data_IF_357864652076
#
_entry.id   IF_357864652076
#
_cell.length_a   1.000
_cell.length_b   1.000
_cell.length_c   1.000
_cell.angle_alpha   90.00
_cell.angle_beta   90.00
_cell.angle_gamma   90.00
#
_symmetry.space_group_name_H-M   'P 1'
#
loop_
_entity.id
_entity.type
_entity.pdbx_description
1 polymer ?
#
# COMPACT_ATOMS: atom_id res chain seq x y z
N UNK A 1 17.11 -5.78 11.21
CA UNK A 1 17.07 -6.27 12.16
C UNK A 1 16.64 -8.00 12.30
N UNK A 2 17.37 -8.43 11.03
CA UNK A 2 17.06 -10.11 10.77
C UNK A 2 15.94 -10.63 10.73
N UNK A 3 14.85 -10.43 10.49
CA UNK A 3 13.46 -10.52 10.59
C UNK A 3 12.41 -10.10 9.54
N UNK A 4 12.12 -11.11 8.69
CA UNK A 4 11.14 -11.23 7.57
C UNK A 4 9.76 -10.81 8.00
N UNK A 5 9.46 -9.58 7.51
CA UNK A 5 8.06 -8.82 7.95
C UNK A 5 7.12 -9.35 6.58
N UNK A 6 5.77 -9.03 6.54
CA UNK A 6 4.75 -8.93 5.63
C UNK A 6 4.45 -7.37 5.96
N UNK A 7 3.91 -7.02 4.76
CA UNK A 7 3.46 -5.70 4.66
C UNK A 7 1.85 -5.57 3.82
N UNK A 8 0.83 -5.47 4.45
CA UNK A 8 -0.32 -6.11 4.00
C UNK A 8 -1.68 -6.10 4.65
N UNK A 9 -2.53 -6.82 4.81
CA UNK A 9 -3.79 -7.04 5.22
C UNK A 9 -3.79 -6.05 6.58
N UNK A 10 -4.67 -5.57 6.51
CA UNK A 10 -4.80 -5.09 7.91
C UNK A 10 -5.93 -5.65 8.80
N UNK A 11 -5.89 -5.75 10.53
CA UNK A 11 -7.02 -6.20 10.81
C UNK A 11 -8.45 -5.95 11.09
N UNK A 12 -8.25 -4.65 11.44
CA UNK A 12 -9.49 -3.40 11.13
C UNK A 12 -10.46 -3.32 9.99
N UNK A 13 -9.60 -3.52 8.62
CA UNK A 13 -10.51 -3.51 7.66
C UNK A 13 -10.67 -4.75 6.85
N UNK A 14 -9.32 -5.72 6.41
CA UNK A 14 -9.84 -6.85 5.84
C UNK A 14 -10.06 -7.89 6.95
N UNK A 15 -9.75 -8.03 8.08
CA UNK A 15 -10.60 -9.11 8.94
C UNK A 15 -11.74 -9.23 9.27
N UNK A 16 -12.17 -7.63 9.37
CA UNK A 16 -13.14 -7.18 10.58
C UNK A 16 -14.72 -6.84 9.00
N UNK A 17 -14.35 -7.57 8.01
CA UNK A 17 -15.20 -7.28 7.23
C UNK A 17 -16.64 -8.47 7.79
N UNK A 18 -17.98 -6.91 8.19
CA UNK A 18 -18.57 -8.28 8.72
C UNK A 18 -19.38 -9.05 7.95
N UNK A 19 -19.99 -9.04 6.58
CA UNK A 19 -20.55 -10.13 6.23
C UNK A 19 -19.42 -11.51 5.68
N UNK A 20 -18.29 -11.14 5.12
CA UNK A 20 -17.22 -11.66 4.52
C UNK A 20 -16.27 -11.25 3.91
N UNK A 21 -15.32 -11.78 4.04
CA UNK A 21 -14.10 -11.05 3.57
C UNK A 21 -14.01 -11.96 2.22
N UNK A 22 -13.50 -10.77 0.62
CA UNK A 22 -13.79 -11.35 -0.33
C UNK A 22 -12.54 -12.38 -0.67
N UNK A 23 -12.80 -12.81 -2.10
CA UNK A 23 -12.35 -14.25 -2.17
C UNK A 23 -10.47 -13.98 -2.45
N UNK A 24 -10.45 -12.80 -3.18
CA UNK A 24 -9.06 -12.22 -3.52
C UNK A 24 -8.37 -12.02 -2.40
N UNK A 25 -8.69 -11.45 -0.99
CA UNK A 25 -8.23 -11.18 0.18
C UNK A 25 -7.93 -12.77 0.52
N UNK A 26 -8.68 -13.19 1.15
CA UNK A 26 -8.75 -14.61 1.24
C UNK A 26 -7.42 -15.28 0.94
N UNK A 27 -7.36 -15.68 -0.61
CA UNK A 27 -6.74 -16.18 -1.00
C UNK A 27 -5.10 -15.85 -0.81
N UNK A 28 -5.06 -14.77 -1.27
CA UNK A 28 -3.93 -13.47 -1.00
C UNK A 28 -3.63 -13.94 0.58
N UNK A 29 -4.20 -13.57 1.35
CA UNK A 29 -3.54 -14.13 3.07
C UNK A 29 -3.18 -15.26 3.05
N UNK A 30 -4.15 -16.43 2.48
CA UNK A 30 -4.28 -17.57 2.79
C UNK A 30 -2.63 -17.90 2.01
N UNK A 31 -2.36 -17.81 0.84
CA UNK A 31 -1.06 -18.01 0.15
C UNK A 31 -0.18 -17.47 0.25
N UNK A 32 -0.30 -16.54 1.47
CA UNK A 32 1.43 -15.88 1.43
C UNK A 32 1.26 -16.18 3.22
N UNK A 33 0.70 -16.32 3.85
CA UNK A 33 0.81 -16.72 5.33
C UNK A 33 0.77 -18.17 6.27
N UNK A 34 -0.10 -18.75 5.41
CA UNK A 34 -0.70 -19.96 5.66
C UNK A 34 -0.35 -21.21 4.73
N UNK A 35 -0.10 -21.23 3.67
CA UNK A 35 0.85 -21.60 2.49
C UNK A 35 1.40 -20.89 1.95
N UNK A 36 3.01 -20.41 2.45
CA UNK A 36 3.71 -19.43 1.75
C UNK A 36 4.67 -20.65 1.11
N UNK A 37 4.34 -20.01 -0.49
CA UNK A 37 5.44 -21.01 -1.46
C UNK A 37 6.74 -20.14 -1.80
N UNK A 38 7.67 -20.73 -2.39
CA UNK A 38 8.82 -20.39 -2.75
C UNK A 38 8.39 -19.20 -3.93
N UNK A 39 7.56 -19.24 -4.61
CA UNK A 39 7.01 -18.31 -5.34
C UNK A 39 5.54 -18.00 -5.59
N UNK A 40 5.23 -16.85 -5.14
CA UNK A 40 3.77 -16.15 -5.11
C UNK A 40 3.41 -15.27 -6.63
N UNK A 41 2.94 -15.60 -7.49
CA UNK A 41 2.37 -14.69 -8.29
C UNK A 41 1.36 -13.54 -7.57
N UNK A 42 1.42 -11.91 -7.41
CA UNK A 42 1.03 -11.08 -7.30
C UNK A 42 -0.46 -11.02 -8.07
N UNK A 43 -1.22 -11.42 -8.63
CA UNK A 43 -2.20 -10.48 -9.71
C UNK A 43 -2.87 -9.35 -9.16
N UNK A 44 -3.31 -8.59 -10.04
CA UNK A 44 -4.21 -7.95 -9.42
C UNK A 44 -5.48 -8.16 -9.15
N UNK A 45 -6.30 -7.18 -8.12
CA UNK A 45 -7.49 -7.35 -7.92
C UNK A 45 -8.09 -7.70 -9.02
N UNK A 46 -9.39 -8.57 -9.20
CA UNK A 46 -10.46 -7.83 -10.70
C UNK A 46 -11.19 -7.10 -9.96
N UNK A 47 -11.38 -6.55 -8.89
CA UNK A 47 -12.45 -5.69 -8.73
C UNK A 47 -11.91 -4.44 -7.33
N UNK A 48 -12.63 -3.42 -7.23
CA UNK A 48 -12.10 -2.61 -5.91
C UNK A 48 -13.76 -2.08 -5.47
N UNK A 49 -13.63 -1.36 -4.61
CA UNK A 49 -14.91 -0.50 -3.45
C UNK A 49 -13.88 0.84 -3.33
N UNK A 50 -15.18 2.06 -3.09
CA UNK A 50 -14.84 2.76 -2.43
C UNK A 50 -15.96 2.89 -1.17
N UNK A 51 -15.28 3.95 -0.04
CA UNK A 51 -15.62 3.76 1.34
C UNK A 51 -17.00 4.51 1.21
N UNK A 52 -17.41 5.38 0.40
CA UNK A 52 -17.94 6.32 0.47
C UNK A 52 -19.25 5.91 0.30
N UNK A 53 -19.03 4.50 -0.99
CA UNK A 53 -20.43 3.96 -0.89
C UNK A 53 -21.38 3.40 0.51
N UNK A 54 -20.10 3.22 1.30
CA UNK A 54 -20.32 2.75 2.78
C UNK A 54 -20.49 3.44 3.94
N UNK A 55 -20.97 4.83 3.26
CA UNK A 55 -21.02 5.87 4.68
C UNK A 55 -21.12 5.28 6.39
N UNK A 56 -20.51 4.86 6.83
CA UNK A 56 -20.16 4.37 8.37
C UNK A 56 -20.38 2.60 8.71
N UNK A 57 -19.15 1.99 7.77
CA UNK A 57 -19.22 0.36 8.20
C UNK A 57 -19.28 -0.05 9.26
N UNK A 58 -18.58 0.50 10.20
CA UNK A 58 -18.68 0.23 11.78
C UNK A 58 -19.95 0.55 12.75
N UNK A 59 -20.92 0.89 12.39
CA UNK A 59 -22.49 1.09 13.00
C UNK A 59 -23.12 -0.46 12.78
N UNK A 60 -23.77 -0.76 13.92
CA UNK A 60 -24.18 -2.03 14.05
C UNK A 60 -25.23 -2.43 12.77
N UNK A 61 -26.58 -1.32 12.10
CA UNK A 61 -27.17 -0.78 11.43
C UNK A 61 -26.74 -1.74 9.95
N UNK A 62 -25.13 -1.76 9.83
CA UNK A 62 -24.46 -1.89 8.15
C UNK A 62 -23.68 -2.72 8.48
N UNK A 63 -23.84 -3.73 9.47
CA UNK A 63 -23.39 -5.03 9.68
C UNK A 63 -24.02 -6.38 8.55
N UNK A 64 -25.03 -6.29 8.09
CA UNK A 64 -25.57 -7.01 7.26
C UNK A 64 -25.11 -6.46 5.71
N UNK A 65 -24.80 -5.34 5.53
CA UNK A 65 -24.64 -4.88 4.09
C UNK A 65 -23.14 -5.44 3.41
N UNK A 66 -23.46 -6.32 2.75
CA UNK A 66 -22.21 -6.43 1.47
C UNK A 66 -21.74 -5.24 0.94
N UNK A 67 -20.69 -4.86 1.05
CA UNK A 67 -19.80 -4.24 -0.15
C UNK A 67 -19.97 -3.81 -1.72
N UNK A 68 -19.94 -3.03 -2.49
CA UNK A 68 -20.60 -3.10 -3.56
C UNK A 68 -19.38 -2.65 -4.58
N UNK A 69 -18.47 -3.80 -4.97
CA UNK A 69 -17.36 -4.01 -5.71
C UNK A 69 -17.74 -3.79 -7.22
N UNK A 70 -16.74 -3.06 -7.92
CA UNK A 70 -16.74 -2.43 -9.20
C UNK A 70 -15.32 -3.03 -9.46
N UNK A 71 -15.64 -3.46 -11.08
CA UNK A 71 -15.03 -4.20 -11.74
C UNK A 71 -13.44 -3.16 -12.18
N UNK A 72 -12.27 -3.45 -11.68
CA UNK A 72 -11.10 -3.60 -11.75
C UNK A 72 -10.74 -3.48 -13.64
N UNK A 73 -10.43 -2.23 -13.70
CA UNK A 73 -10.29 -2.32 -15.50
C UNK A 73 -8.72 -2.24 -15.69
N UNK A 74 -7.94 -1.80 -15.21
CA UNK A 74 -6.81 -1.06 -15.95
C UNK A 74 -5.64 -2.24 -15.27
N UNK A 75 -6.02 -2.89 -13.83
CA UNK A 75 -4.72 -3.67 -13.09
C UNK A 75 -3.64 -3.22 -12.97
N UNK A 76 -2.43 -3.83 -13.16
CA UNK A 76 -1.44 -3.30 -12.89
C UNK A 76 -0.65 -2.88 -14.17
N UNK A 77 -0.37 -1.20 -13.75
CA UNK A 77 0.33 -0.66 -14.73
C UNK A 77 1.60 -0.03 -14.67
N UNK A 78 2.42 -0.13 -15.98
CA UNK A 78 3.48 0.20 -16.01
C UNK A 78 3.78 1.86 -16.46
N UNK A 79 4.21 3.13 -15.17
CA UNK A 79 3.62 4.31 -15.63
C UNK A 79 4.99 4.66 -16.66
N UNK A 80 6.80 4.08 -16.12
CA UNK A 80 7.97 4.36 -16.38
C UNK A 80 8.73 3.22 -16.64
N UNK A 81 9.45 3.09 -17.38
CA UNK A 81 9.98 2.07 -18.19
C UNK A 81 10.02 0.86 -18.84
N UNK A 82 10.39 0.04 -18.47
CA UNK A 82 10.49 -1.95 -19.32
C UNK A 82 10.91 -2.80 -18.82
N UNK A 83 10.90 -4.01 -18.87
CA UNK A 83 12.08 -4.84 -18.42
C UNK A 83 11.36 -5.72 -16.69
N UNK A 84 12.32 -6.80 -16.55
CA UNK A 84 11.87 -6.91 -15.42
C UNK A 84 13.21 -6.50 -14.55
N UNK A 85 12.49 -5.90 -13.08
CA UNK A 85 13.51 -5.76 -12.21
C UNK A 85 13.73 -7.20 -10.58
N UNK A 86 14.61 -7.07 -10.49
CA UNK A 86 14.93 -8.15 -9.21
C UNK A 86 14.93 -7.48 -7.82
N UNK A 87 14.78 -7.83 -7.00
CA UNK A 87 15.62 -6.30 -5.65
C UNK A 87 14.34 -7.03 -4.29
N UNK A 88 15.24 -6.59 -3.19
CA UNK A 88 14.18 -6.89 -1.92
C UNK A 88 13.50 -5.30 -1.61
N UNK A 89 12.34 -5.75 -0.75
CA UNK A 89 11.50 -4.83 -0.88
C UNK A 89 11.69 -3.98 0.06
N UNK A 90 11.68 -2.20 -0.45
CA UNK A 90 11.86 -1.27 0.85
C UNK A 90 10.97 -0.29 0.76
N UNK A 91 10.59 0.28 1.87
CA UNK A 91 9.62 1.44 2.08
C UNK A 91 8.18 0.59 2.51
N UNK A 92 7.11 1.19 2.20
CA UNK A 92 5.91 0.91 2.33
C UNK A 92 4.88 2.35 2.52
N UNK A 93 4.34 2.72 4.14
CA UNK A 93 3.34 3.71 4.30
C UNK A 93 4.47 4.83 4.02
N UNK A 94 3.81 6.04 2.59
CA UNK A 94 4.93 7.08 2.65
C UNK A 94 4.65 8.36 4.08
N UNK A 95 3.32 8.22 4.13
CA UNK A 95 3.31 8.98 6.02
C UNK A 95 4.40 8.71 6.92
N UNK A 96 4.25 7.32 7.14
CA UNK A 96 5.28 7.16 8.34
C UNK A 96 6.89 6.53 7.99
N UNK A 97 6.94 5.95 6.50
CA UNK A 97 8.52 5.70 6.03
C UNK A 97 9.32 6.91 6.75
N UNK A 98 9.07 8.09 6.01
CA UNK A 98 9.80 9.21 6.22
C UNK A 98 10.30 9.36 8.02
N UNK A 99 9.44 9.00 8.76
CA UNK A 99 9.51 9.37 10.12
C UNK A 99 11.06 8.09 10.51
N UNK A 100 11.12 7.17 9.85
CA UNK A 100 12.47 6.36 10.49
C UNK A 100 13.71 7.23 10.11
N UNK A 101 13.94 8.11 9.28
CA UNK A 101 15.08 8.71 9.20
C UNK A 101 15.59 9.50 10.26
N UNK A 102 17.22 9.15 10.31
CA UNK A 102 17.93 9.86 11.47
C UNK A 102 17.59 8.78 12.88
N UNK A 103 16.94 7.20 12.74
CA UNK A 103 16.67 6.60 13.65
C UNK A 103 17.48 5.43 13.61
N UNK A 104 18.11 4.49 14.57
CA UNK A 104 18.48 3.51 13.89
C UNK A 104 17.95 2.35 13.06
N UNK A 105 16.87 2.85 13.07
CA UNK A 105 16.23 1.25 12.17
C UNK A 105 16.24 2.11 10.56
N UNK A 106 16.70 3.03 10.18
CA UNK A 106 16.64 3.56 8.80
C UNK A 106 17.60 2.94 8.08
N UNK A 107 17.04 2.13 7.14
CA UNK A 107 17.76 1.31 6.36
C UNK A 107 19.57 2.03 5.70
N UNK A 108 19.93 0.64 5.99
CA UNK A 108 21.83 1.06 5.24
C UNK A 108 21.59 1.24 4.22
N UNK A 109 21.65 2.21 3.44
CA UNK A 109 21.81 2.51 2.12
C UNK A 109 22.82 2.19 1.16
N UNK A 110 24.04 1.82 2.29
CA UNK A 110 25.63 1.29 1.51
C UNK A 110 25.33 -0.29 1.74
N UNK A 111 24.54 -0.91 1.78
CA UNK A 111 24.60 -2.34 1.93
C UNK A 111 23.52 -2.95 0.87
N UNK A 112 23.94 -2.46 -0.21
CA UNK A 112 23.34 -3.29 -1.55
C UNK A 112 22.45 -2.41 -2.60
N UNK A 113 22.39 -2.82 -3.78
CA UNK A 113 22.02 -2.19 -4.31
C UNK A 113 21.03 -3.24 -4.85
N UNK A 114 19.85 -2.61 -6.20
CA UNK A 114 19.22 -3.15 -5.87
C UNK A 114 17.24 -3.54 -5.52
N UNK A 115 17.34 -2.49 -4.23
CA UNK A 115 16.03 -2.79 -3.90
C UNK A 115 14.53 -2.20 -5.24
N UNK A 116 13.67 -2.49 -4.57
CA UNK A 116 12.33 -2.11 -5.11
C UNK A 116 11.46 -1.40 -3.89
N UNK A 117 11.20 -0.32 -4.32
CA UNK A 117 11.05 1.19 -3.09
C UNK A 117 8.97 0.78 -3.80
N UNK A 118 8.50 0.07 -2.20
CA UNK A 118 7.08 0.17 -2.43
C UNK A 118 6.92 1.96 -1.52
N UNK A 119 5.78 2.50 -2.14
CA UNK A 119 5.31 3.63 -1.80
C UNK A 119 3.29 3.64 -1.76
N UNK A 120 2.53 3.67 -0.41
CA UNK A 120 1.68 3.66 -0.55
C UNK A 120 1.43 5.16 0.36
N UNK A 121 0.08 5.19 0.17
CA UNK A 121 -0.28 7.00 0.68
C UNK A 121 -1.40 5.53 1.55
N UNK A 122 -1.34 6.44 3.16
CA UNK A 122 -3.13 6.26 3.86
C UNK A 122 -3.92 6.71 2.94
N UNK A 123 -5.34 5.77 3.36
CA UNK A 123 -6.35 5.97 2.97
C UNK A 123 -7.16 6.00 4.12
N UNK A 124 -6.70 6.77 5.27
CA UNK A 124 -7.37 6.64 6.64
C UNK A 124 -7.95 7.84 6.51
N UNK A 125 -9.04 8.31 6.74
CA UNK A 125 -9.57 9.53 7.32
C UNK A 125 -9.86 9.72 8.62
N UNK A 126 -9.03 9.32 9.36
CA UNK A 126 -8.86 9.20 10.92
C UNK A 126 -10.07 10.04 11.69
N UNK A 127 -10.13 11.23 11.10
CA UNK A 127 -11.48 12.00 11.48
C UNK A 127 -11.83 12.79 10.67
N UNK A 128 -13.04 13.17 10.31
CA UNK A 128 -13.72 13.98 9.22
C UNK A 128 -13.30 15.87 9.60
N UNK A 129 -11.93 15.79 10.11
CA UNK A 129 -11.93 17.49 10.99
C UNK A 129 -9.82 17.58 10.17
N UNK A 130 -9.53 16.63 10.23
CA UNK A 130 -8.17 16.65 9.38
C UNK A 130 -8.33 17.27 7.56
N UNK A 131 -7.98 18.33 8.00
CA UNK A 131 -7.15 18.90 6.44
C UNK A 131 -6.00 18.48 5.92
N UNK A 132 -5.10 17.66 6.66
CA UNK A 132 -3.86 16.57 6.53
C UNK A 132 -3.73 15.19 6.11
N UNK A 133 -5.05 15.19 4.90
CA UNK A 133 -4.88 14.21 3.54
C UNK A 133 -3.28 14.57 2.87
N UNK A 134 -2.38 13.33 2.59
CA UNK A 134 -1.50 13.40 1.94
C UNK A 134 -1.52 14.10 0.66
N UNK A 135 -1.24 15.65 0.99
CA UNK A 135 -1.44 16.63 -0.34
C UNK A 135 -0.23 16.30 -1.29
N UNK A 136 -0.47 16.26 -2.62
CA UNK A 136 0.48 16.35 -3.74
C UNK A 136 1.68 17.08 -3.19
N UNK A 137 1.36 18.32 -2.20
CA UNK A 137 2.67 18.93 -2.02
C UNK A 137 4.03 18.07 -0.76
N UNK A 138 2.95 18.04 -0.06
CA UNK A 138 3.28 16.85 0.96
C UNK A 138 4.20 15.51 0.85
N UNK A 139 3.59 15.04 -0.04
CA UNK A 139 4.22 13.76 -1.14
C UNK A 139 5.65 14.40 -1.99
N UNK A 140 5.35 15.40 -2.49
CA UNK A 140 6.64 16.23 -3.02
C UNK A 140 7.93 16.09 -2.50
N UNK A 141 7.72 16.61 -0.99
CA UNK A 141 8.55 17.18 -0.37
C UNK A 141 8.96 16.12 0.74
N UNK A 142 8.44 14.92 0.50
CA UNK A 142 8.74 13.53 1.05
C UNK A 142 9.84 12.72 -0.07
N UNK A 143 9.22 12.84 -1.35
CA UNK A 143 9.88 12.29 -2.16
C UNK A 143 11.50 12.89 -2.29
N UNK A 144 11.05 13.93 -2.25
CA UNK A 144 12.56 15.45 -2.05
C UNK A 144 13.45 14.88 -1.17
N UNK A 145 12.40 14.67 0.06
CA UNK A 145 13.94 13.93 1.15
C UNK A 145 14.20 12.74 1.21
N UNK A 146 13.17 11.96 0.74
CA UNK A 146 14.10 10.65 0.08
C UNK A 146 15.26 10.68 -0.81
N UNK A 147 15.09 11.40 -1.87
CA UNK A 147 16.06 11.83 -3.19
C UNK A 147 17.47 12.30 -2.22
N UNK A 148 17.13 13.35 -1.29
CA UNK A 148 18.04 13.85 -0.81
C UNK A 148 19.08 13.01 0.37
N UNK A 149 18.42 11.96 0.99
CA UNK A 149 19.04 10.71 1.75
C UNK A 149 19.21 9.56 0.82
N UNK A 150 19.28 9.31 -0.61
CA UNK A 150 19.92 8.53 -1.63
C UNK A 150 19.59 7.49 -2.07
N UNK A 151 18.13 7.66 -1.19
CA UNK A 151 16.99 6.34 -2.14
C UNK A 151 17.08 6.06 -3.16
N UNK A 152 17.17 6.73 -4.14
CA UNK A 152 16.88 6.84 -5.33
C UNK A 152 18.20 6.23 -6.36
N UNK A 153 19.19 6.46 -5.37
CA UNK A 153 20.50 5.48 -6.06
C UNK A 153 20.44 4.25 -5.82
N UNK A 154 19.73 3.69 -4.95
CA UNK A 154 19.93 2.02 -4.59
C UNK A 154 18.77 1.47 -4.96
N UNK A 155 17.80 2.10 -5.80
CA UNK A 155 16.55 1.53 -6.13
C UNK A 155 17.11 0.52 -7.67
N UNK A 156 16.32 -0.20 -8.17
CA UNK A 156 15.61 -0.75 -9.39
C UNK A 156 14.38 -0.56 -9.53
N UNK A 157 13.38 -0.76 -8.76
CA UNK A 157 12.19 0.27 -9.47
C UNK A 157 11.29 0.31 -8.52
N UNK A 158 9.97 0.91 -8.53
CA UNK A 158 9.37 1.88 -7.75
C UNK A 158 7.66 0.82 -7.87
N UNK A 159 7.26 0.37 -6.67
CA UNK A 159 6.27 -0.05 -6.57
C UNK A 159 5.06 1.15 -6.17
N UNK A 160 4.13 2.02 -6.59
CA UNK A 160 3.22 3.09 -6.42
C UNK A 160 1.71 1.95 -6.18
N UNK A 161 1.04 2.21 -4.28
CA UNK A 161 0.00 1.70 -4.61
C UNK A 161 -1.06 2.78 -5.34
N UNK A 162 -2.08 2.44 -5.49
CA UNK A 162 -2.93 3.15 -6.35
C UNK A 162 -3.83 4.14 -5.28
N UNK A 163 -4.02 5.15 -5.10
CA UNK A 163 -4.47 6.26 -4.39
C UNK A 163 -6.23 6.22 -4.22
N UNK A 164 -6.39 6.17 -2.96
CA UNK A 164 -8.11 5.70 -2.80
C UNK A 164 -8.98 7.10 -4.02
N UNK A 165 -9.46 6.78 -4.68
CA UNK A 165 -10.46 7.76 -5.44
C UNK A 165 -11.08 9.20 -5.27
N UNK A 166 -10.98 9.36 -3.55
CA UNK A 166 -11.51 10.61 -3.00
C UNK A 166 -9.79 11.07 -2.79
N UNK A 167 -8.67 10.63 -3.02
CA UNK A 167 -7.77 11.48 -2.77
C UNK A 167 -7.39 12.13 -4.11
N UNK A 168 -6.66 13.62 -3.70
CA UNK A 168 -6.90 14.74 -4.16
C UNK A 168 -5.80 14.50 -5.67
N UNK A 169 -5.28 12.99 -5.45
CA UNK A 169 -4.18 12.94 -6.96
C UNK A 169 -5.13 12.11 -8.46
N UNK A 170 -6.90 12.40 -7.96
CA UNK A 170 -7.79 12.03 -9.28
C UNK A 170 -7.41 13.28 -10.05
N UNK A 171 -7.75 12.39 -11.57
CA UNK A 171 -7.73 13.53 -13.05
C UNK A 171 -8.20 14.63 -12.60
#
# INVERSE_FOLDING_TARGET
>A
AGVMSYYGASVMTNFSEYVRMNDYTVNAIYNTLFEPKPRLDIPSSPYWYDDEDEKIWWKEENMSILKQYHPEELGHEILQGSGVVEGSLLGGCVDVFPMLVGTSIWPDLGEGRNKILILETSEEDILETSEEDMSPELLTYILRNLAAQGIFDIIAGILVGKPARRSKYGP
#
